data_IF_906150963717
#
_entry.id   IF_906150963717
#
_cell.length_a   1.000
_cell.length_b   1.000
_cell.length_c   1.000
_cell.angle_alpha   90.00
_cell.angle_beta   90.00
_cell.angle_gamma   90.00
#
_symmetry.space_group_name_H-M   'P 1'
#
loop_
_entity.id
_entity.type
_entity.pdbx_description
1 polymer ?
#
# COMPACT_ATOMS: atom_id res chain seq x y z
N UNK A 1 -17.76 18.04 3.52
CA UNK A 1 -16.99 17.40 5.18
C UNK A 1 -15.26 17.56 4.09
N UNK A 2 -14.51 18.28 4.27
CA UNK A 2 -13.14 17.67 4.45
C UNK A 2 -12.39 16.66 5.30
N UNK A 3 -12.28 15.51 4.48
CA UNK A 3 -12.23 14.00 5.38
C UNK A 3 -10.91 14.57 6.18
N UNK A 4 -10.31 13.63 7.16
CA UNK A 4 -9.30 13.93 7.81
C UNK A 4 -8.22 12.10 7.35
N UNK A 5 -7.91 12.23 6.07
CA UNK A 5 -7.16 11.32 5.12
C UNK A 5 -6.37 11.04 5.82
N UNK A 6 -5.15 12.47 6.16
CA UNK A 6 -3.66 12.80 6.36
C UNK A 6 -3.88 11.33 8.48
N UNK A 7 -5.27 12.16 8.87
CA UNK A 7 -5.12 11.14 10.13
C UNK A 7 -5.28 9.51 10.25
N UNK A 8 -6.09 9.22 8.99
CA UNK A 8 -5.89 7.96 8.93
C UNK A 8 -4.48 7.37 8.20
N UNK A 9 -3.87 7.86 7.62
CA UNK A 9 -2.69 7.44 6.95
C UNK A 9 -1.66 7.34 8.72
N UNK A 10 -1.25 8.44 9.11
CA UNK A 10 -0.84 8.50 10.82
C UNK A 10 -1.20 7.41 11.49
N UNK A 11 -1.94 6.88 11.59
CA UNK A 11 -2.77 5.99 12.59
C UNK A 11 -2.09 4.33 11.81
N UNK A 12 -2.50 4.64 10.58
CA UNK A 12 -1.87 3.22 9.98
C UNK A 12 -0.50 2.91 9.84
N UNK A 13 0.15 4.34 9.63
CA UNK A 13 1.66 4.19 9.68
C UNK A 13 2.06 3.74 11.40
N UNK A 14 1.84 4.53 12.23
CA UNK A 14 2.06 4.09 13.62
C UNK A 14 2.09 2.61 14.00
N UNK A 15 0.05 2.02 13.74
CA UNK A 15 0.36 0.94 14.06
C UNK A 15 1.20 -0.39 13.63
N UNK A 16 1.32 0.37 12.16
CA UNK A 16 2.48 -0.77 11.38
C UNK A 16 3.80 -0.62 12.00
N UNK A 17 4.58 0.50 12.09
CA UNK A 17 5.66 0.61 13.13
C UNK A 17 5.37 -0.33 13.92
N UNK A 18 4.84 0.01 14.97
CA UNK A 18 4.73 -0.55 16.42
C UNK A 18 4.85 -2.01 16.07
N UNK A 19 3.93 -2.83 15.32
CA UNK A 19 3.46 -4.13 14.63
C UNK A 19 5.00 -4.53 14.03
N UNK A 20 5.68 -4.01 13.25
CA UNK A 20 6.91 -4.34 12.77
C UNK A 20 7.88 -4.58 13.95
N UNK A 21 8.10 -3.64 14.71
CA UNK A 21 8.59 -3.64 15.82
C UNK A 21 8.66 -4.64 17.28
N UNK A 22 7.70 -5.21 16.72
CA UNK A 22 6.98 -6.55 17.58
C UNK A 22 7.77 -7.65 17.60
N UNK A 23 7.70 -7.76 15.78
CA UNK A 23 8.13 -8.95 14.91
C UNK A 23 9.66 -8.71 14.66
N UNK A 24 10.42 -8.06 14.69
CA UNK A 24 12.03 -7.75 14.66
C UNK A 24 12.39 -7.03 13.24
N UNK A 25 10.99 -6.88 12.34
CA UNK A 25 11.16 -7.01 10.75
C UNK A 25 11.20 -5.28 10.70
N UNK A 26 12.13 -4.42 9.72
CA UNK A 26 12.04 -3.30 8.80
C UNK A 26 10.11 -3.01 8.45
N UNK A 27 10.21 -2.05 8.85
CA UNK A 27 8.86 -1.50 7.50
C UNK A 27 9.10 0.12 7.81
N UNK A 28 8.58 0.51 6.51
CA UNK A 28 9.30 2.04 6.11
C UNK A 28 7.98 1.99 4.82
N UNK A 29 7.41 3.49 5.06
CA UNK A 29 6.50 4.36 4.19
C UNK A 29 7.09 5.06 3.19
N UNK A 30 6.74 5.16 2.49
CA UNK A 30 7.17 6.05 1.37
C UNK A 30 6.13 7.12 0.70
N UNK A 31 5.91 8.08 0.72
CA UNK A 31 4.33 8.96 0.09
C UNK A 31 5.02 9.45 -1.55
N UNK A 32 3.83 8.88 -1.94
CA UNK A 32 4.27 9.28 -3.66
C UNK A 32 3.92 10.68 -4.03
N UNK A 33 4.72 11.31 -4.87
CA UNK A 33 4.33 12.66 -5.20
C UNK A 33 3.24 13.09 -5.75
N UNK A 34 2.68 14.31 -5.65
CA UNK A 34 1.65 14.93 -5.97
C UNK A 34 1.09 14.68 -7.55
N UNK A 35 1.92 14.12 -8.57
CA UNK A 35 2.07 13.54 -10.16
C UNK A 35 1.86 12.34 -9.74
N UNK A 36 1.95 11.52 -8.57
CA UNK A 36 2.13 9.95 -9.37
C UNK A 36 0.70 9.32 -7.95
N UNK A 37 0.26 10.35 -7.80
CA UNK A 37 -1.40 9.99 -6.79
C UNK A 37 -1.88 9.25 -7.79
N UNK A 38 -1.75 8.97 -8.71
CA UNK A 38 -3.04 8.24 -9.92
C UNK A 38 -2.50 6.81 -9.67
N UNK A 39 -0.99 6.34 -9.20
CA UNK A 39 -0.40 5.08 -8.80
C UNK A 39 -1.73 4.64 -7.23
N UNK A 40 -0.59 5.08 -6.11
CA UNK A 40 -1.45 5.08 -5.03
C UNK A 40 -0.71 6.00 -3.90
N UNK A 41 -1.31 6.45 -2.67
CA UNK A 41 -0.62 7.20 -2.20
C UNK A 41 0.80 6.57 -1.16
N UNK A 42 0.66 5.73 -0.86
CA UNK A 42 1.93 5.13 -0.33
C UNK A 42 2.26 4.06 -0.84
N UNK A 43 3.86 3.70 -1.09
CA UNK A 43 5.26 2.33 -1.13
C UNK A 43 4.93 2.07 0.29
N UNK A 44 4.83 1.07 0.54
CA UNK A 44 4.60 0.46 2.21
C UNK A 44 5.95 -0.76 1.69
N UNK A 45 7.17 -1.14 2.44
CA UNK A 45 8.19 -1.27 2.14
C UNK A 45 8.46 -2.24 3.67
N UNK A 46 8.53 -3.69 3.57
CA UNK A 46 9.21 -4.19 4.61
C UNK A 46 10.15 -5.51 4.14
N UNK A 47 11.51 -5.48 5.17
CA UNK A 47 12.43 -6.33 4.10
C UNK A 47 12.49 -6.20 2.22
N UNK A 48 12.25 -7.23 1.60
CA UNK A 48 12.53 -7.61 0.45
C UNK A 48 11.04 -7.26 -0.36
N UNK A 49 9.80 -6.98 0.52
CA UNK A 49 8.64 -6.50 -0.04
C UNK A 49 7.97 -5.62 -0.04
N UNK A 50 7.35 -5.32 -0.81
CA UNK A 50 6.93 -4.00 -1.34
C UNK A 50 4.85 -4.21 -1.65
N UNK A 51 4.37 -3.16 -1.55
CA UNK A 51 3.01 -3.01 -1.15
C UNK A 51 2.74 -1.71 -1.65
N UNK A 52 1.11 -1.29 -2.74
CA UNK A 52 0.97 -0.20 -2.89
C UNK A 52 -0.37 0.06 -1.81
N UNK A 53 -0.61 1.36 -1.40
CA UNK A 53 -1.73 1.26 -0.36
C UNK A 53 -2.22 2.71 -1.00
N UNK A 54 -3.49 3.42 -1.43
CA UNK A 54 -4.27 4.09 -1.64
C UNK A 54 -4.94 4.24 -0.06
N UNK A 55 -5.34 5.70 0.58
CA UNK A 55 -6.15 5.57 1.54
C UNK A 55 -7.30 6.47 1.21
N UNK A 56 -8.37 6.52 2.30
CA UNK A 56 -9.17 6.96 1.89
C UNK A 56 -9.87 7.63 3.33
N UNK A 57 -10.62 8.75 3.78
CA UNK A 57 -10.75 8.85 5.75
C UNK A 57 -11.99 7.79 5.55
N UNK A 58 -12.93 7.78 4.82
CA UNK A 58 -14.15 6.84 5.12
C UNK A 58 -14.40 5.74 4.05
N UNK A 59 -15.47 4.81 4.11
CA UNK A 59 -15.69 3.84 3.46
C UNK A 59 -16.60 4.43 2.29
N UNK A 60 -17.48 5.97 3.03
CA UNK A 60 -17.80 6.52 1.51
C UNK A 60 -17.13 7.33 0.57
N UNK A 61 -16.28 7.72 1.09
CA UNK A 61 -14.77 8.79 0.57
C UNK A 61 -14.29 7.75 -1.02
N UNK A 62 -14.26 5.88 -0.88
CA UNK A 62 -14.21 5.80 -2.07
C UNK A 62 -14.90 5.12 -3.05
N UNK A 63 -16.00 6.19 -2.76
CA UNK A 63 -16.46 6.57 -4.14
C UNK A 63 -16.40 8.10 -5.23
N UNK A 64 -14.93 8.23 -4.21
CA UNK A 64 -14.20 9.30 -4.66
C UNK A 64 -13.40 8.91 -6.44
N UNK A 65 -12.92 7.51 -5.97
CA UNK A 65 -12.10 7.10 -7.51
C UNK A 65 -12.88 7.24 -8.57
N UNK A 66 -14.31 7.21 -8.91
CA UNK A 66 -15.24 7.47 -10.07
C UNK A 66 -14.66 8.79 -10.81
N UNK A 67 -14.11 9.74 -9.83
CA UNK A 67 -13.93 11.07 -10.44
C UNK A 67 -12.53 11.35 -11.07
N UNK A 68 -11.75 9.68 -10.96
CA UNK A 68 -10.73 9.49 -11.95
C UNK A 68 -10.65 8.84 -12.94
N UNK A 69 -10.80 9.65 -14.38
CA UNK A 69 -10.83 8.44 -15.45
C UNK A 69 -10.03 7.61 -15.76
N UNK A 70 -8.67 7.52 -15.31
CA UNK A 70 -7.46 6.98 -15.57
C UNK A 70 -7.73 5.24 -14.94
N UNK A 71 -8.70 5.27 -13.74
CA UNK A 71 -9.00 4.49 -12.85
C UNK A 71 -9.66 3.24 -13.54
N UNK A 72 -11.04 3.58 -14.12
CA UNK A 72 -11.36 3.23 -15.03
C UNK A 72 -11.29 2.35 -16.35
N UNK A 73 -9.92 3.20 -16.93
CA UNK A 73 -9.34 2.59 -18.09
C UNK A 73 -8.22 0.91 -17.31
N UNK A 74 -7.72 1.42 -15.94
CA UNK A 74 -7.03 0.45 -15.35
C UNK A 74 -7.72 -0.65 -14.87
N UNK A 75 -9.29 -0.59 -14.38
CA UNK A 75 -9.79 -1.68 -14.01
C UNK A 75 -10.24 -2.80 -15.18
N UNK A 76 -10.76 -1.97 -16.33
CA UNK A 76 -10.92 -2.83 -17.59
C UNK A 76 -9.67 -3.49 -18.24
N UNK A 77 -8.18 -2.98 -17.71
CA UNK A 77 -7.08 -3.73 -18.75
C UNK A 77 -6.86 -5.12 -17.43
N UNK A 78 -6.95 -4.81 -16.13
CA UNK A 78 -7.01 -6.07 -15.52
C UNK A 78 -8.17 -7.06 -15.53
N UNK A 79 -8.90 -6.83 -16.13
CA UNK A 79 -10.47 -7.38 -16.42
C UNK A 79 -9.51 -8.47 -17.51
N UNK A 80 -8.93 -8.01 -18.38
CA UNK A 80 -8.13 -8.43 -19.83
C UNK A 80 -7.10 -8.93 -19.85
N UNK A 81 -6.20 -9.14 -18.66
CA UNK A 81 -5.22 -9.42 -18.03
C UNK A 81 -5.11 -10.09 -16.68
N UNK A 82 -5.31 -11.11 -16.80
CA UNK A 82 -5.09 -12.10 -15.33
C UNK A 82 -3.82 -12.22 -14.69
N UNK A 83 -2.99 -12.53 -15.49
CA UNK A 83 -1.80 -12.43 -14.70
C UNK A 83 -1.55 -11.11 -14.07
N UNK A 84 -1.49 -10.00 -14.38
CA UNK A 84 -1.43 -8.63 -13.83
C UNK A 84 -2.30 -8.86 -13.06
N UNK A 85 -3.35 -8.99 -12.84
CA UNK A 85 -4.65 -8.83 -11.71
C UNK A 85 -4.01 -9.80 -10.33
N UNK A 86 -3.62 -10.89 -11.09
CA UNK A 86 -2.88 -11.54 -9.63
C UNK A 86 -1.98 -11.05 -9.04
N UNK A 87 -0.82 -10.42 -9.91
CA UNK A 87 0.13 -9.43 -8.93
C UNK A 87 -0.28 -8.51 -8.51
N UNK A 88 -1.57 -7.31 -9.02
CA UNK A 88 -2.22 -6.37 -8.35
C UNK A 88 -2.54 -6.97 -7.04
N UNK A 89 -3.70 -7.91 -6.89
CA UNK A 89 -4.20 -8.34 -5.99
C UNK A 89 -2.89 -8.74 -4.82
N UNK A 90 -1.87 -9.19 -5.04
CA UNK A 90 -0.33 -9.27 -3.90
C UNK A 90 -0.61 -7.55 -3.87
N UNK A 91 -0.24 -6.50 -4.43
CA UNK A 91 0.55 -5.92 -4.09
C UNK A 91 -0.28 -4.82 -3.72
N UNK A 92 -1.34 -4.21 -4.59
CA UNK A 92 -2.25 -3.19 -4.58
C UNK A 92 -2.90 -3.15 -3.46
N UNK A 93 -3.33 -2.30 -2.30
CA UNK A 93 -4.97 -2.41 -1.51
C UNK A 93 -5.50 -0.95 -1.74
N UNK A 94 -5.83 -0.72 -0.77
CA UNK A 94 -7.21 0.51 -0.28
C UNK A 94 -7.63 0.47 1.10
N UNK A 95 -6.99 2.00 2.02
CA UNK A 95 -7.42 1.72 3.26
C UNK A 95 -8.05 2.63 3.89
N UNK A 96 -9.20 2.64 4.97
CA UNK A 96 -9.97 3.53 5.24
C UNK A 96 -10.34 3.47 6.89
N UNK A 97 -10.68 4.29 7.42
CA UNK A 97 -11.23 4.06 8.82
C UNK A 97 -12.44 4.29 8.59
N UNK A 98 -12.85 3.81 9.96
CA UNK A 98 -14.63 3.92 10.31
C UNK A 98 -15.07 4.01 11.81
N UNK A 99 -14.86 2.77 12.31
CA UNK A 99 -14.59 2.49 13.58
C UNK A 99 -13.14 1.53 14.05
N UNK A 100 -12.64 1.15 12.86
CA UNK A 100 -10.85 0.84 13.02
C UNK A 100 -10.71 1.31 11.52
N UNK A 101 -9.11 1.09 11.38
CA UNK A 101 -9.16 0.70 10.11
C UNK A 101 -9.19 -0.62 9.16
N UNK A 102 -9.43 -0.67 8.64
CA UNK A 102 -9.87 -1.80 7.38
C UNK A 102 -9.19 -1.41 5.84
N UNK A 103 -8.90 -2.51 5.18
CA UNK A 103 -8.12 -2.68 4.32
C UNK A 103 -9.10 -3.64 3.11
N UNK A 104 -8.75 -3.38 2.01
CA UNK A 104 -9.07 -4.34 0.77
C UNK A 104 -7.94 -4.40 -0.64
N UNK A 105 -7.82 -5.28 -1.01
CA UNK A 105 -7.62 -5.60 -2.31
C UNK A 105 -8.10 -4.55 -3.07
N UNK A 106 -7.43 -3.66 -4.04
CA UNK A 106 -7.85 -2.04 -4.46
C UNK A 106 -8.88 -2.81 -5.43
N UNK A 107 -8.76 -3.49 -6.32
CA UNK A 107 -9.68 -4.13 -7.34
C UNK A 107 -10.62 -4.57 -6.94
N UNK A 108 -10.58 -5.09 -5.93
CA UNK A 108 -11.78 -5.96 -5.06
C UNK A 108 -13.02 -4.71 -4.66
N UNK A 109 -12.19 -3.94 -4.41
CA UNK A 109 -13.38 -2.82 -3.51
C UNK A 109 -13.77 -1.46 -4.63
N UNK A 110 -12.61 -0.97 -5.35
CA UNK A 110 -12.69 -0.16 -6.76
C UNK A 110 -13.26 -0.24 -8.05
N UNK A 111 -12.79 -1.65 -8.37
CA UNK A 111 -13.02 -2.16 -10.23
C UNK A 111 -14.50 -2.23 -9.64
N UNK A 112 -15.69 -1.93 -10.12
CA UNK A 112 -17.18 -2.07 -9.89
C UNK A 112 -17.95 -1.48 -10.41
N UNK A 113 -19.23 -1.72 -10.89
CA UNK A 113 -20.14 -0.26 -11.83
C UNK A 113 -20.50 0.52 -10.80
N UNK A 114 -20.95 -0.31 -9.05
CA UNK A 114 -20.93 0.34 -7.98
C UNK A 114 -20.28 1.82 -7.50
N UNK A 115 -18.80 1.69 -7.40
CA UNK A 115 -17.90 2.69 -7.47
C UNK A 115 -17.75 3.63 -9.37
N UNK A 116 -17.60 2.53 -9.89
CA UNK A 116 -17.05 3.08 -11.33
C UNK A 116 -18.40 3.58 -12.25
N UNK A 117 -19.30 3.92 -12.10
CA UNK A 117 -20.59 4.85 -12.35
C UNK A 117 -21.53 3.21 -13.30
N UNK A 118 -23.11 3.61 -13.56
CA UNK A 118 -24.06 2.03 -13.99
C UNK A 118 -23.36 2.03 -15.33
N UNK A 119 -23.03 3.09 -16.22
CA UNK A 119 -22.02 2.89 -17.67
C UNK A 119 -20.58 2.04 -17.42
N UNK A 120 -20.17 1.78 -16.89
CA UNK A 120 -18.68 1.63 -16.77
C UNK A 120 -18.08 0.61 -17.51
N UNK A 121 -18.78 -0.32 -17.81
CA UNK A 121 -18.74 -1.98 -18.48
C UNK A 121 -17.78 -3.14 -17.90
N UNK A 122 -17.74 -3.06 -16.78
CA UNK A 122 -16.96 -3.54 -15.74
C UNK A 122 -17.97 -4.80 -15.81
N UNK A 123 -17.51 -5.98 -15.41
CA UNK A 123 -18.10 -7.41 -15.30
C UNK A 123 -18.53 -7.55 -13.89
N UNK A 124 -17.93 -6.98 -12.88
CA UNK A 124 -18.38 -6.64 -11.18
C UNK A 124 -19.35 -5.45 -11.26
N UNK A 125 -20.47 -5.97 -10.18
CA UNK A 125 -21.53 -5.08 -10.18
C UNK A 125 -21.15 -3.94 -8.86
N UNK A 126 -20.78 -4.94 -7.65
CA UNK A 126 -20.51 -4.32 -6.04
C UNK A 126 -19.27 -4.45 -6.19
N UNK A 127 -18.47 -4.31 -4.85
CA UNK A 127 -17.36 -4.53 -4.17
C UNK A 127 -17.63 -5.78 -3.48
N UNK A 128 -16.41 -6.67 -4.22
CA UNK A 128 -16.38 -7.66 -2.62
C UNK A 128 -15.53 -7.66 -1.44
N UNK A 129 -17.01 -7.25 -0.71
CA UNK A 129 -17.06 -7.24 0.81
C UNK A 129 -15.80 -8.05 2.00
N UNK A 130 -16.42 -9.02 1.22
CA UNK A 130 -15.83 -10.92 2.03
C UNK A 130 -14.79 -10.53 2.23
N UNK A 131 -14.06 -9.57 1.13
CA UNK A 131 -12.60 -9.75 1.85
C UNK A 131 -12.08 -8.84 2.25
N UNK A 132 -12.46 -7.48 2.92
CA UNK A 132 -11.82 -7.14 3.67
C UNK A 132 -11.69 -7.25 4.72
N UNK A 133 -9.93 -6.77 5.53
CA UNK A 133 -9.76 -7.33 6.63
C UNK A 133 -9.32 -5.84 7.49
N UNK A 134 -9.04 -6.13 8.78
CA UNK A 134 -8.38 -4.97 9.71
C UNK A 134 -6.88 -4.82 9.19
N UNK A 135 -6.48 -3.88 9.72
CA UNK A 135 -5.16 -3.33 9.63
C UNK A 135 -4.02 -4.37 10.55
N UNK A 136 -4.30 -5.02 11.76
CA UNK A 136 -3.96 -5.94 12.40
C UNK A 136 -3.91 -7.50 11.31
N UNK A 137 -5.00 -8.11 10.70
CA UNK A 137 -4.44 -8.83 9.71
C UNK A 137 -3.68 -8.59 8.81
N UNK A 138 -3.79 -7.63 8.39
CA UNK A 138 -3.17 -7.40 7.05
C UNK A 138 -1.73 -7.44 7.65
N UNK A 139 -1.41 -6.51 8.30
CA UNK A 139 -0.02 -6.30 9.67
C UNK A 139 0.97 -7.68 9.74
N UNK A 140 -0.22 -8.48 10.52
CA UNK A 140 0.25 -9.96 10.52
C UNK A 140 0.71 -11.25 9.46
N UNK A 141 0.01 -10.40 8.68
CA UNK A 141 0.29 -11.41 7.13
C UNK A 141 1.55 -10.36 5.76
N UNK A 142 1.47 -9.34 6.32
CA UNK A 142 2.53 -8.58 5.31
C UNK A 142 4.07 -8.49 6.44
N UNK A 143 4.04 -8.58 7.73
CA UNK A 143 5.34 -9.18 8.17
C UNK A 143 5.70 -10.70 8.79
N UNK A 144 4.67 -11.76 8.15
CA UNK A 144 5.07 -12.61 8.53
C UNK A 144 6.24 -13.64 7.98
N UNK A 145 7.17 -14.45 7.88
CA UNK A 145 8.27 -15.11 7.33
C UNK A 145 8.07 -15.58 5.63
N UNK A 146 6.55 -16.21 5.71
CA UNK A 146 5.91 -16.46 4.65
C UNK A 146 5.00 -15.77 4.45
N UNK A 147 5.22 -14.34 3.61
CA UNK A 147 4.18 -13.75 3.58
C UNK A 147 2.90 -13.82 2.39
N UNK A 148 1.90 -13.67 2.39
CA UNK A 148 1.16 -13.69 0.68
C UNK A 148 0.67 -12.61 0.50
N UNK A 149 1.19 -11.24 1.15
CA UNK A 149 1.58 -10.17 0.56
C UNK A 149 2.15 -9.35 0.37
N UNK A 150 2.75 -8.83 -0.48
CA UNK A 150 3.68 -7.52 -1.43
C UNK A 150 4.38 -8.49 -1.72
N UNK A 151 5.20 -8.19 -2.95
CA UNK A 151 5.93 -8.83 -3.92
C UNK A 151 7.40 -8.27 -3.72
N UNK A 152 8.39 -9.02 -4.20
CA UNK A 152 9.86 -8.42 -4.57
C UNK A 152 9.73 -7.44 -5.59
N UNK A 153 11.03 -6.66 -5.42
CA UNK A 153 11.24 -5.08 -6.39
C UNK A 153 10.86 -4.91 -7.79
N UNK A 154 11.67 -6.19 -8.37
CA UNK A 154 11.58 -6.49 -9.62
C UNK A 154 10.18 -6.73 -9.95
N UNK A 155 9.18 -7.40 -9.16
CA UNK A 155 7.43 -7.34 -9.97
C UNK A 155 6.86 -6.27 -9.87
N UNK A 156 7.20 -5.95 -8.53
CA UNK A 156 6.69 -4.36 -8.30
C UNK A 156 7.29 -3.14 -9.45
N UNK A 157 8.11 -3.22 -10.01
CA UNK A 157 8.81 -2.22 -11.00
C UNK A 157 8.43 -2.84 -12.02
N UNK A 158 8.07 -3.92 -12.57
CA UNK A 158 7.38 -3.97 -13.55
C UNK A 158 5.45 -3.99 -13.82
N UNK A 159 5.21 -4.18 -12.01
CA UNK A 159 3.73 -3.46 -12.06
C UNK A 159 3.15 -2.47 -12.30
N UNK A 160 4.28 -1.19 -11.59
CA UNK A 160 4.18 -0.07 -11.14
C UNK A 160 4.90 0.29 -13.35
N UNK A 161 5.58 0.01 -13.86
CA UNK A 161 5.60 0.61 -15.21
C UNK A 161 4.22 -0.08 -15.78
N UNK A 162 3.69 -0.79 -15.89
CA UNK A 162 2.73 -1.70 -16.11
C UNK A 162 1.54 -0.70 -16.29
N UNK A 163 0.87 0.09 -14.34
CA UNK A 163 0.07 0.55 -14.37
C UNK A 163 0.38 2.21 -14.50
N UNK A 164 1.31 2.95 -14.73
CA UNK A 164 1.69 4.20 -15.63
C UNK A 164 1.34 3.91 -16.63
N UNK A 165 1.68 2.87 -18.26
CA UNK A 165 1.39 2.43 -19.49
C UNK A 165 -0.07 2.58 -19.10
N UNK A 166 -0.72 1.76 -18.89
CA UNK A 166 -2.20 1.88 -18.58
C UNK A 166 -2.87 3.20 -18.45
N UNK A 167 -2.23 4.01 -17.55
CA UNK A 167 -3.01 5.27 -17.30
C UNK A 167 -2.09 6.62 -18.29
N UNK A 168 -1.27 6.19 -19.46
CA UNK A 168 -0.82 7.00 -20.02
C UNK A 168 0.45 8.12 -19.25
N UNK A 169 0.54 7.58 -18.55
CA UNK A 169 2.00 8.66 -17.95
C UNK A 169 2.96 8.41 -18.52
N UNK A 170 4.43 9.49 -17.93
CA UNK A 170 5.44 9.07 -18.08
C UNK A 170 6.21 7.85 -16.68
N UNK A 171 7.85 7.41 -17.20
CA UNK A 171 7.78 6.21 -16.02
C UNK A 171 8.56 6.59 -14.82
N UNK A 172 8.87 8.09 -14.99
CA UNK A 172 9.48 8.97 -13.84
C UNK A 172 8.42 8.84 -12.44
N UNK A 173 8.46 7.99 -11.37
CA UNK A 173 7.53 8.48 -10.36
C UNK A 173 8.56 8.86 -9.30
N UNK A 174 7.82 9.64 -8.18
CA UNK A 174 8.81 10.59 -7.40
C UNK A 174 7.79 9.89 -6.07
N UNK A 175 9.16 9.44 -5.11
CA UNK A 175 8.66 8.71 -3.98
C UNK A 175 9.63 10.14 -2.94
N UNK A 176 8.97 10.08 -1.75
CA UNK A 176 9.47 10.77 -1.01
C UNK A 176 10.02 10.67 0.10
N UNK A 177 11.49 10.13 0.73
CA UNK A 177 12.33 9.80 1.02
C UNK A 177 12.75 11.12 3.06
N UNK A 178 12.71 10.49 3.43
CA UNK A 178 13.79 10.92 4.24
C UNK A 178 15.07 11.04 4.43
N UNK A 179 16.01 11.47 4.62
CA UNK A 179 17.45 10.61 5.12
C UNK A 179 17.70 10.78 6.34
N UNK A 180 18.38 9.71 6.81
CA UNK A 180 19.23 8.83 7.77
C UNK A 180 19.62 10.10 9.11
N UNK A 181 18.93 10.22 10.19
CA UNK A 181 20.17 11.15 10.81
C UNK A 181 19.78 12.41 10.58
N UNK A 182 18.84 13.34 9.89
CA UNK A 182 18.59 14.78 8.97
C UNK A 182 17.33 14.81 9.20
N UNK A 183 16.84 16.53 9.42
CA UNK A 183 15.73 16.78 8.70
C UNK A 183 15.55 17.14 7.41
N UNK A 184 16.17 16.32 6.68
CA UNK A 184 15.94 16.54 5.20
C UNK A 184 14.88 15.64 4.39
N UNK A 185 14.32 16.32 3.44
CA UNK A 185 13.27 15.45 2.54
C UNK A 185 14.26 15.06 1.34
N UNK A 186 13.97 14.23 0.50
CA UNK A 186 14.04 14.31 -1.18
C UNK A 186 13.63 13.27 -1.57
N UNK A 187 13.31 13.65 -3.04
CA UNK A 187 12.67 13.05 -4.08
C UNK A 187 13.26 11.96 -4.92
N UNK A 188 13.06 10.94 -5.14
CA UNK A 188 13.54 10.14 -5.58
C UNK A 188 13.15 8.74 -6.63
N UNK A 189 13.06 8.14 -7.37
CA UNK A 189 12.67 7.07 -8.56
C UNK A 189 12.93 5.66 -7.52
N UNK A 190 11.85 4.53 -8.19
CA UNK A 190 12.19 2.81 -7.41
C UNK A 190 13.15 2.45 -7.06
N UNK A 191 13.83 2.96 -8.81
CA UNK A 191 15.33 2.15 -8.10
C UNK A 191 16.38 2.65 -7.56
N UNK A 192 16.14 4.12 -7.45
CA UNK A 192 17.03 4.86 -5.94
C UNK A 192 16.64 4.37 -4.90
N UNK A 193 15.10 4.40 -4.66
CA UNK A 193 14.43 4.26 -3.36
C UNK A 193 15.44 2.53 -3.22
N UNK A 194 14.81 1.58 -3.68
CA UNK A 194 15.31 0.63 -3.30
C UNK A 194 16.70 0.52 -3.01
N UNK A 195 17.62 0.66 -4.49
CA UNK A 195 19.07 0.84 -3.89
C UNK A 195 19.36 1.24 -2.46
N UNK A 196 18.62 2.30 -2.12
CA UNK A 196 18.91 2.91 -0.18
C UNK A 196 18.36 2.34 0.91
N UNK A 197 17.65 1.41 0.01
CA UNK A 197 17.13 0.25 1.33
C UNK A 197 17.70 -0.97 1.46
N UNK A 198 18.50 -1.55 0.18
CA UNK A 198 19.71 -2.37 0.68
C UNK A 198 20.86 -2.02 1.06
N UNK A 199 20.79 -0.59 1.45
CA UNK A 199 22.02 -0.15 1.90
C UNK A 199 21.76 0.01 3.61
N UNK A 200 20.69 0.10 4.21
CA UNK A 200 20.39 0.08 5.39
C UNK A 200 20.54 -1.19 5.95
N UNK A 201 21.31 -1.39 7.32
CA UNK A 201 21.42 -2.41 7.99
C UNK A 201 20.03 -2.55 8.74
N UNK A 202 19.83 -4.21 9.02
CA UNK A 202 18.67 -4.25 9.41
C UNK A 202 18.60 -3.99 11.16
N UNK A 203 16.99 -3.77 11.62
CA UNK A 203 17.43 -3.42 13.32
C UNK A 203 17.89 -4.62 13.80
N UNK A 204 18.35 -4.15 15.12
CA UNK A 204 19.18 -4.93 15.97
C UNK A 204 18.32 -5.76 16.94
N UNK A 205 18.48 -7.23 17.02
CA UNK A 205 17.45 -7.69 17.47
C UNK A 205 16.79 -7.00 19.27
N UNK A 206 15.38 -7.40 19.31
CA UNK A 206 15.32 -7.21 21.11
C UNK A 206 15.98 -7.57 21.91
N UNK A 207 16.75 -6.80 22.55
CA UNK A 207 17.25 -7.05 23.90
C UNK A 207 16.27 -7.79 24.57
N UNK A 208 16.74 -8.83 24.43
CA UNK A 208 15.54 -10.17 25.51
C UNK A 208 15.91 -9.67 27.26
N UNK A 209 14.33 -9.07 27.54
CA UNK A 209 14.52 -8.26 28.76
C UNK A 209 14.62 -9.85 29.78
N UNK A 210 15.92 -9.63 30.65
CA UNK A 210 16.17 -10.18 31.40
C UNK A 210 15.20 -9.77 32.45
N UNK A 211 14.32 -10.91 32.64
CA UNK A 211 13.14 -11.13 33.85
C UNK A 211 14.66 -11.65 35.07
N UNK A 212 14.26 -10.99 36.52
CA UNK A 212 15.30 -11.51 37.35
C UNK A 212 14.42 -12.32 37.90
N UNK A 213 14.93 -13.53 38.03
CA UNK A 213 14.58 -14.71 38.41
C UNK A 213 14.27 -14.48 39.62
N UNK A 214 13.10 -14.51 40.62
CA UNK A 214 12.52 -14.01 42.01
C UNK A 214 12.36 -15.72 42.36
N UNK A 215 13.22 -15.90 43.00
CA UNK A 215 12.78 -17.46 44.02
C UNK A 215 12.43 -17.10 44.72
N UNK A 216 11.22 -17.44 45.07
CA UNK A 216 10.04 -17.97 46.00
C UNK A 216 10.97 -19.32 47.42
#
# INVERSE_FOLDING_TARGET
MSGNEPGVIDAFNDYMRETAADNGVTYQPFAFGSGDRDLADYLLSSESRYVLVEFKDSEDDLNSERKKPKRLKLCKALEHEPSIAKLHDRCHFISWADDRLWLNIYRHEVCNCKRMGKECGLAKKEPNKDERIGADTFAQSFFAKISTRGVEFATLRSYVDWVIKQQGGQEDVSLVMRDKGVATIKRVGLDELHRALQQTPPPSPPVASKHPNVKH
#
